data_IF_440653709784
#
_entry.id   IF_440653709784
#
_cell.length_a   1.000
_cell.length_b   1.000
_cell.length_c   1.000
_cell.angle_alpha   90.00
_cell.angle_beta   90.00
_cell.angle_gamma   90.00
#
_symmetry.space_group_name_H-M   'P 1'
#
loop_
_entity.id
_entity.type
_entity.pdbx_description
1 polymer ?
#
# COMPACT_ATOMS: atom_id res chain seq x y z
N UNK A 1 4.77 5.22 -15.91
CA UNK A 1 4.89 5.46 -14.02
C UNK A 1 6.29 4.47 -14.43
N UNK A 2 7.06 4.47 -12.71
CA UNK A 2 8.29 4.17 -12.63
C UNK A 2 8.37 3.16 -10.87
N UNK A 3 9.44 1.60 -11.33
CA UNK A 3 9.23 1.42 -10.05
C UNK A 3 10.34 2.18 -9.49
N UNK A 4 9.67 2.15 -8.02
CA UNK A 4 10.02 2.84 -6.70
C UNK A 4 10.26 1.86 -5.35
N UNK A 5 10.12 0.87 -5.79
CA UNK A 5 10.55 -0.49 -4.32
C UNK A 5 9.43 -1.49 -4.77
N UNK A 6 9.45 -2.33 -3.23
CA UNK A 6 8.63 -3.74 -3.58
C UNK A 6 8.30 -3.60 -2.31
N UNK A 7 7.52 -5.05 -2.33
CA UNK A 7 6.22 -4.99 -1.06
C UNK A 7 7.36 -6.43 -0.37
N UNK A 8 7.42 -6.53 0.65
CA UNK A 8 7.73 -7.07 1.75
C UNK A 8 7.26 -8.60 2.15
N UNK A 9 6.00 -7.72 2.56
CA UNK A 9 4.86 -8.59 3.28
C UNK A 9 3.19 -8.19 2.68
N UNK A 10 2.27 -8.64 2.29
CA UNK A 10 1.07 -8.44 2.63
C UNK A 10 0.23 -9.25 2.87
N UNK A 11 -0.98 -9.05 3.35
CA UNK A 11 -1.97 -10.01 4.13
C UNK A 11 -3.16 -9.14 3.67
N UNK A 12 -4.55 -10.61 3.36
CA UNK A 12 -5.67 -10.01 2.98
C UNK A 12 -6.55 -9.73 4.63
N UNK A 13 -6.76 -8.59 4.74
CA UNK A 13 -7.19 -8.76 6.53
C UNK A 13 -8.60 -8.44 6.39
N UNK A 14 -9.72 -9.67 6.69
CA UNK A 14 -11.07 -9.38 7.05
C UNK A 14 -11.18 -8.34 7.80
N UNK A 15 -10.91 -7.62 8.68
CA UNK A 15 -11.29 -6.54 9.68
C UNK A 15 -10.77 -5.02 8.28
N UNK A 16 -10.23 -4.79 7.78
CA UNK A 16 -10.34 -3.95 6.87
C UNK A 16 -10.96 -4.04 5.42
N UNK A 17 -11.14 -5.24 5.14
CA UNK A 17 -11.84 -5.59 4.06
C UNK A 17 -11.13 -5.06 2.95
N UNK A 18 -9.80 -5.15 3.08
CA UNK A 18 -8.88 -4.60 2.06
C UNK A 18 -7.42 -6.06 2.17
N UNK A 19 -6.34 -5.61 1.20
CA UNK A 19 -5.29 -6.49 1.45
C UNK A 19 -4.19 -4.95 1.86
N UNK A 20 -3.40 -5.40 3.17
CA UNK A 20 -2.57 -4.53 4.04
C UNK A 20 -1.25 -5.40 3.47
N UNK A 21 -0.34 -4.49 3.19
CA UNK A 21 0.90 -4.52 2.73
C UNK A 21 2.09 -3.51 3.50
N UNK A 22 3.48 -4.18 4.01
CA UNK A 22 4.20 -3.68 4.37
C UNK A 22 5.41 -3.44 2.74
N UNK A 23 6.07 -3.01 2.84
CA UNK A 23 7.10 -2.49 1.90
C UNK A 23 8.33 -1.39 1.86
N UNK A 24 9.16 -1.61 1.26
CA UNK A 24 10.22 -0.54 1.03
C UNK A 24 9.94 0.33 -0.27
N UNK A 25 10.06 1.64 -0.45
CA UNK A 25 9.90 2.38 -1.10
C UNK A 25 10.53 3.74 -0.72
N UNK A 26 11.02 4.19 -2.14
CA UNK A 26 12.17 5.54 -2.44
C UNK A 26 11.41 6.61 -1.13
N UNK A 27 12.52 7.17 -0.86
CA UNK A 27 11.96 7.92 0.10
C UNK A 27 11.12 9.33 -0.09
N UNK A 28 11.59 10.08 -1.69
CA UNK A 28 10.53 11.00 -2.31
C UNK A 28 8.77 10.15 -2.27
N UNK A 29 8.62 8.61 -1.99
CA UNK A 29 7.26 8.01 -2.28
C UNK A 29 6.95 7.43 -0.77
N UNK A 30 7.32 7.52 0.10
CA UNK A 30 6.92 7.47 1.74
C UNK A 30 6.20 8.19 2.59
N UNK A 31 5.51 9.18 2.07
CA UNK A 31 4.70 10.04 2.78
C UNK A 31 3.22 9.46 2.57
N UNK A 32 2.27 9.80 3.65
CA UNK A 32 1.43 9.50 4.30
C UNK A 32 0.60 9.75 3.19
N UNK A 33 -0.69 9.22 2.49
CA UNK A 33 -1.32 9.39 1.27
C UNK A 33 -0.81 9.65 0.09
N UNK A 34 0.56 9.05 0.03
CA UNK A 34 1.04 8.88 -1.47
C UNK A 34 -0.14 7.86 -2.05
N UNK A 35 0.25 8.55 -3.39
CA UNK A 35 -0.82 7.12 -4.28
C UNK A 35 0.25 6.38 -4.98
N UNK A 36 0.13 4.92 -4.48
CA UNK A 36 1.13 4.08 -5.37
C UNK A 36 0.44 3.26 -5.99
N UNK A 37 0.97 2.38 -6.91
CA UNK A 37 0.34 1.31 -7.76
C UNK A 37 1.39 0.08 -7.41
N UNK A 38 0.53 -1.21 -7.22
CA UNK A 38 1.18 -2.45 -6.75
C UNK A 38 0.83 -3.25 -7.77
N UNK A 39 2.01 -4.10 -8.53
CA UNK A 39 2.07 -4.68 -9.43
C UNK A 39 2.11 -6.33 -9.34
N UNK A 40 0.92 -7.31 -9.46
CA UNK A 40 1.15 -8.75 -9.13
C UNK A 40 0.87 -9.25 -10.65
N UNK A 41 2.11 -9.73 -11.37
CA UNK A 41 2.03 -10.17 -12.63
C UNK A 41 1.61 -9.35 -13.36
N UNK A 42 0.51 -9.49 -14.34
CA UNK A 42 0.55 -8.17 -15.55
C UNK A 42 -1.31 -7.62 -14.66
N UNK A 43 -1.72 -7.78 -13.38
CA UNK A 43 -2.53 -7.27 -12.41
C UNK A 43 -1.88 -5.69 -12.03
N UNK A 44 -2.60 -4.82 -12.23
CA UNK A 44 -2.20 -3.55 -11.23
C UNK A 44 -3.05 -3.21 -9.95
N UNK A 45 -2.63 -2.50 -8.81
CA UNK A 45 -3.87 -2.45 -7.79
C UNK A 45 -3.30 -1.12 -7.33
N UNK A 46 -4.57 0.07 -6.66
CA UNK A 46 -3.72 0.98 -6.39
C UNK A 46 -3.73 0.77 -4.77
N UNK A 47 -3.26 1.34 -4.38
CA UNK A 47 -2.35 2.04 -3.07
C UNK A 47 -2.23 3.13 -2.47
N UNK A 48 -2.53 3.09 -1.30
CA UNK A 48 -1.84 4.63 -0.31
C UNK A 48 -1.34 4.28 0.51
N UNK A 49 0.30 4.83 0.69
CA UNK A 49 0.86 5.00 1.83
C UNK A 49 0.02 5.29 3.34
N UNK A 50 0.28 4.82 4.39
CA UNK A 50 -0.82 4.71 5.38
C UNK A 50 0.46 4.97 6.61
N UNK A 51 -0.44 5.61 7.61
CA UNK A 51 0.14 5.32 9.19
C UNK A 51 -0.20 4.39 9.80
N UNK A 52 1.32 4.18 10.36
CA UNK A 52 1.18 2.87 11.17
C UNK A 52 0.74 3.14 12.37
N UNK A 53 0.30 2.73 13.35
CA UNK A 53 -0.10 1.13 13.18
C UNK A 53 -1.60 1.23 12.30
N UNK A 54 -1.74 0.34 11.41
CA UNK A 54 -2.84 0.41 10.87
C UNK A 54 -4.63 0.67 11.68
N UNK A 55 -4.77 1.45 11.13
CA UNK A 55 -5.96 2.04 12.19
C UNK A 55 -7.45 1.88 11.28
N UNK A 56 -8.44 1.88 11.83
CA UNK A 56 -9.87 1.50 11.35
C UNK A 56 -10.30 2.77 11.58
N UNK A 57 -11.13 3.10 10.01
CA UNK A 57 -11.47 4.18 9.39
C UNK A 57 -10.79 4.52 8.55
N UNK A 58 -9.42 4.19 7.89
CA UNK A 58 -8.95 4.33 7.00
C UNK A 58 -8.54 3.92 5.59
N UNK A 59 -10.04 3.18 5.57
CA UNK A 59 -10.21 2.77 4.19
C UNK A 59 -11.55 3.62 3.69
N UNK A 60 -11.60 4.28 4.03
CA UNK A 60 -12.89 4.96 3.98
C UNK A 60 -12.55 6.48 2.96
N UNK A 61 -12.19 6.45 1.84
CA UNK A 61 -12.36 8.08 0.89
C UNK A 61 -12.27 7.40 -0.72
#
# INVERSE_FOLDING_TARGET
>A
DREVGYVTSAVASPTFQANLALGYVRRECNRVGTALTVRKGQRSHGAVVVELPFAKGLARR
#
